data_IF_654597860188
#
_entry.id   IF_654597860188
#
_cell.length_a   1.000
_cell.length_b   1.000
_cell.length_c   1.000
_cell.angle_alpha   90.00
_cell.angle_beta   90.00
_cell.angle_gamma   90.00
#
_symmetry.space_group_name_H-M   'P 1'
#
loop_
_entity.id
_entity.type
_entity.pdbx_description
1 polymer ?
#
# COMPACT_ATOMS: atom_id res chain seq x y z
N UNK A 1 3.68 -5.52 -0.85
CA UNK A 1 2.13 -5.48 -1.31
C UNK A 1 1.57 -4.28 -1.41
N UNK A 2 1.55 -3.78 -0.76
CA UNK A 2 0.82 -2.43 -0.67
C UNK A 2 0.96 -1.34 -2.05
N UNK A 3 2.35 -1.80 -2.23
CA UNK A 3 2.96 -0.99 -3.32
C UNK A 3 1.95 -1.42 -5.32
N UNK A 4 1.30 -1.83 -5.26
CA UNK A 4 1.06 -2.56 -6.34
C UNK A 4 -1.02 -2.37 -6.13
N UNK A 5 -1.06 -2.47 -5.05
CA UNK A 5 -2.48 -1.44 -4.72
C UNK A 5 -2.67 0.03 -5.14
N UNK A 6 -1.40 0.72 -4.23
CA UNK A 6 -1.65 2.08 -4.47
C UNK A 6 -0.43 2.49 -5.91
N UNK A 7 -0.08 1.87 -6.54
CA UNK A 7 0.64 2.05 -7.95
C UNK A 7 -0.91 1.33 -9.11
N UNK A 8 -1.81 0.92 -8.30
CA UNK A 8 -3.25 1.07 -9.55
C UNK A 8 -4.09 1.90 -8.96
N UNK A 9 -4.39 2.60 -8.17
CA UNK A 9 -5.30 3.78 -7.49
C UNK A 9 -4.22 4.63 -8.05
N UNK A 10 -2.82 4.99 -7.88
CA UNK A 10 -1.69 5.97 -8.43
C UNK A 10 -1.95 6.27 -9.86
N UNK A 11 -2.16 5.23 -10.78
CA UNK A 11 -2.25 5.09 -12.28
C UNK A 11 -3.06 5.60 -12.24
N UNK A 12 -4.22 5.53 -11.98
CA UNK A 12 -5.67 6.22 -12.43
C UNK A 12 -6.14 7.19 -11.56
N UNK A 13 -4.93 7.41 -10.87
CA UNK A 13 -4.84 9.47 -10.35
C UNK A 13 -4.14 9.97 -11.09
N UNK A 14 -3.12 9.59 -11.87
CA UNK A 14 -2.42 10.10 -12.54
C UNK A 14 -2.88 10.66 -14.23
N UNK A 15 -3.39 10.09 -15.08
CA UNK A 15 -4.40 10.33 -15.59
C UNK A 15 -5.27 11.60 -15.55
N UNK A 16 -5.49 12.11 -14.36
CA UNK A 16 -6.38 13.48 -13.84
C UNK A 16 -5.71 14.63 -12.89
N UNK A 17 -4.19 14.52 -14.26
CA UNK A 17 -3.32 15.24 -13.65
C UNK A 17 -3.60 16.99 -13.36
N UNK A 18 -5.28 17.46 -13.35
CA UNK A 18 -5.44 18.85 -12.72
C UNK A 18 -6.62 18.70 -12.33
N UNK A 19 -6.25 18.09 -11.12
CA UNK A 19 -7.35 18.62 -9.34
C UNK A 19 -6.89 17.93 -8.32
N UNK A 20 -6.39 18.36 -7.36
CA UNK A 20 -6.39 18.36 -6.09
C UNK A 20 -7.87 18.20 -5.16
N UNK A 21 -8.79 18.74 -6.73
CA UNK A 21 -10.53 18.78 -6.22
C UNK A 21 -10.77 17.17 -6.15
N UNK A 22 -10.51 16.61 -6.98
CA UNK A 22 -10.84 15.24 -7.33
C UNK A 22 -11.32 14.36 -6.17
N UNK A 23 -10.04 14.17 -5.57
CA UNK A 23 -9.90 13.25 -4.58
C UNK A 23 -10.98 13.38 -3.31
N UNK A 24 -10.85 14.64 -2.99
CA UNK A 24 -11.74 15.36 -1.95
C UNK A 24 -12.69 15.21 -2.19
N UNK A 25 -13.50 15.38 -3.57
CA UNK A 25 -15.02 15.27 -4.46
C UNK A 25 -15.22 13.32 -4.06
N UNK A 26 -13.93 12.54 -4.41
CA UNK A 26 -14.56 11.26 -4.08
C UNK A 26 -14.60 10.81 -2.45
N UNK A 27 -13.93 11.04 -1.96
CA UNK A 27 -14.05 11.33 -0.51
C UNK A 27 -15.42 11.53 0.42
N UNK A 28 -15.70 12.57 -0.18
CA UNK A 28 -17.12 13.62 0.36
C UNK A 28 -18.52 13.03 -0.40
N UNK A 29 -18.58 12.30 -1.80
CA UNK A 29 -19.51 11.44 -1.93
C UNK A 29 -19.51 9.99 -1.21
N UNK A 30 -18.26 9.51 -0.62
CA UNK A 30 -18.18 7.81 -0.31
C UNK A 30 -18.88 8.69 1.48
N UNK A 31 -18.36 10.00 2.01
CA UNK A 31 -18.95 9.90 3.01
C UNK A 31 -20.37 10.42 3.11
N UNK A 32 -20.90 10.80 2.25
CA UNK A 32 -22.50 11.26 1.93
C UNK A 32 -23.50 10.10 1.39
N UNK A 33 -22.43 8.83 0.85
CA UNK A 33 -23.70 7.79 0.52
C UNK A 33 -23.45 7.15 1.92
N UNK A 34 -22.64 6.75 2.55
CA UNK A 34 -22.47 6.42 3.64
C UNK A 34 -23.77 6.45 4.75
N UNK A 35 -23.84 8.04 5.12
CA UNK A 35 -24.34 8.71 6.13
C UNK A 35 -25.69 8.37 5.52
N UNK A 36 -25.87 8.40 4.48
CA UNK A 36 -27.12 8.15 3.66
C UNK A 36 -27.81 6.83 3.52
N UNK A 37 -27.13 5.91 3.87
CA UNK A 37 -27.03 4.62 4.43
C UNK A 37 -27.19 4.16 5.77
N UNK A 38 -27.01 4.97 6.82
CA UNK A 38 -26.80 5.16 8.06
C UNK A 38 -25.67 4.00 8.63
N UNK A 39 -24.09 4.39 7.74
CA UNK A 39 -23.39 3.53 7.88
C UNK A 39 -22.00 4.45 8.66
N UNK A 40 -22.52 5.49 8.70
CA UNK A 40 -21.51 6.13 9.12
C UNK A 40 -22.41 7.66 10.06
N UNK A 41 -21.63 7.62 11.57
CA UNK A 41 -22.51 8.93 11.99
C UNK A 41 -21.57 10.45 12.52
N UNK A 42 -20.70 9.93 12.10
CA UNK A 42 -19.01 10.37 12.27
C UNK A 42 -18.95 12.17 11.74
N UNK A 43 -18.47 12.92 11.76
CA UNK A 43 -17.73 13.88 11.59
C UNK A 43 -16.97 14.27 10.78
N UNK A 44 -16.86 14.50 9.79
CA UNK A 44 -15.58 14.93 8.65
C UNK A 44 -15.02 15.69 8.57
N UNK A 45 -13.52 15.82 8.18
CA UNK A 45 -13.30 17.45 7.43
C UNK A 45 -14.22 17.49 6.20
N UNK A 46 -14.05 18.91 5.95
CA UNK A 46 -15.26 19.32 4.96
C UNK A 46 -14.32 19.30 3.60
N UNK A 47 -14.70 18.85 2.68
CA UNK A 47 -15.97 19.94 2.45
C UNK A 47 -17.07 19.04 1.78
N UNK A 48 -18.73 19.73 3.04
CA UNK A 48 -19.78 18.96 3.34
C UNK A 48 -20.17 19.19 2.57
N UNK A 49 -20.22 19.68 1.20
CA UNK A 49 -21.02 19.74 0.11
C UNK A 49 -20.69 19.46 -1.10
N UNK A 50 -20.70 17.94 -1.15
CA UNK A 50 -20.96 17.35 -2.39
C UNK A 50 -22.05 17.75 -2.82
N UNK A 51 -21.87 18.14 -4.18
CA UNK A 51 -23.25 18.30 -5.40
C UNK A 51 -23.87 17.04 -5.74
N UNK A 52 -25.10 16.32 -4.74
CA UNK A 52 -25.67 15.40 -4.49
C UNK A 52 -25.81 14.65 -6.10
N UNK A 53 -26.24 15.97 -7.38
CA UNK A 53 -26.11 15.21 -8.62
C UNK A 53 -24.59 14.55 -9.11
N UNK A 54 -23.44 15.10 -8.72
CA UNK A 54 -21.96 14.54 -8.94
C UNK A 54 -22.03 13.15 -7.81
N UNK A 55 -22.47 13.11 -6.85
CA UNK A 55 -22.32 12.04 -6.52
C UNK A 55 -23.33 11.02 -6.96
N UNK A 56 -24.05 11.12 -7.54
CA UNK A 56 -25.06 9.78 -8.33
C UNK A 56 -24.29 9.14 -9.54
N UNK A 57 -23.45 10.08 -9.70
CA UNK A 57 -23.10 10.21 -11.03
C UNK A 57 -21.52 8.95 -10.32
N UNK A 58 -20.39 9.41 -9.28
CA UNK A 58 -19.32 9.27 -9.21
C UNK A 58 -19.40 7.85 -8.33
N UNK A 59 -20.40 7.67 -7.35
CA UNK A 59 -20.33 6.73 -6.73
C UNK A 59 -20.84 5.11 -7.39
N UNK A 60 -21.53 5.33 -8.33
CA UNK A 60 -21.57 3.83 -9.21
C UNK A 60 -20.26 3.15 -9.83
N UNK A 61 -19.18 4.29 -10.05
CA UNK A 61 -17.99 4.20 -10.94
C UNK A 61 -17.38 3.47 -9.61
N UNK A 62 -16.84 4.43 -8.67
CA UNK A 62 -16.23 3.91 -7.19
C UNK A 62 -16.57 2.24 -6.96
N UNK A 63 -17.57 1.94 -6.89
CA UNK A 63 -18.63 0.81 -6.39
C UNK A 63 -18.44 -0.24 -7.81
N UNK A 64 -18.22 -0.07 -9.25
CA UNK A 64 -17.70 -0.67 -10.01
C UNK A 64 -16.38 -0.77 -9.95
N UNK A 65 -15.95 -0.04 -9.89
CA UNK A 65 -14.40 -0.06 -9.49
C UNK A 65 -13.54 -0.89 -8.78
N UNK A 66 -14.35 -0.82 -7.25
CA UNK A 66 -13.91 -1.87 -6.75
C UNK A 66 -14.12 -3.23 -6.68
N UNK A 67 -15.85 -3.25 -7.10
CA UNK A 67 -16.26 -4.72 -7.84
C UNK A 67 -15.31 -5.52 -8.93
N UNK A 68 -14.55 -4.74 -9.84
CA UNK A 68 -13.71 -4.64 -10.62
C UNK A 68 -12.27 -5.48 -10.14
N UNK A 69 -11.58 -4.32 -9.09
CA UNK A 69 -10.54 -4.92 -8.79
C UNK A 69 -10.50 -6.01 -7.82
N UNK A 70 -11.67 -6.41 -7.17
CA UNK A 70 -11.83 -7.66 -6.09
C UNK A 70 -11.91 -8.96 -7.08
N UNK A 71 -12.32 -8.56 -8.41
CA UNK A 71 -12.40 -9.68 -9.52
C UNK A 71 -11.44 -9.98 -9.82
N UNK A 72 -10.62 -9.25 -10.43
CA UNK A 72 -9.09 -9.07 -10.72
C UNK A 72 -8.32 -10.10 -9.74
N UNK A 73 -8.01 -9.40 -8.45
CA UNK A 73 -7.46 -10.74 -7.54
C UNK A 73 -8.04 -11.75 -7.10
N UNK A 74 -9.13 -12.08 -7.03
CA UNK A 74 -9.73 -13.15 -7.12
C UNK A 74 -9.39 -14.21 -8.44
N UNK A 75 -9.49 -13.53 -9.70
CA UNK A 75 -9.11 -14.41 -11.04
C UNK A 75 -7.25 -14.69 -10.72
N UNK A 76 -6.65 -13.67 -10.13
CA UNK A 76 -4.87 -13.53 -10.01
C UNK A 76 -4.59 -14.69 -9.21
N UNK A 77 -5.64 -15.28 -7.86
CA UNK A 77 -5.25 -16.34 -7.22
C UNK A 77 -6.27 -17.74 -7.60
N UNK A 78 -6.55 -17.70 -8.77
CA UNK A 78 -7.29 -19.11 -9.34
C UNK A 78 -8.17 -19.70 -8.28
N UNK A 79 -9.06 -18.15 -8.22
CA UNK A 79 -10.42 -18.71 -6.76
C UNK A 79 -11.71 -19.42 -8.03
N UNK A 80 -11.65 -20.44 -7.72
CA UNK A 80 -13.78 -21.20 -8.67
C UNK A 80 -14.40 -20.01 -8.21
N UNK A 81 -15.31 -20.36 -8.84
CA UNK A 81 -16.21 -19.48 -8.48
C UNK A 81 -16.45 -18.24 -8.82
N UNK A 82 -15.56 -17.16 -9.26
CA UNK A 82 -15.40 -15.74 -8.73
C UNK A 82 -16.83 -15.15 -8.68
N UNK A 83 -17.33 -14.90 -10.12
CA UNK A 83 -18.57 -14.56 -10.45
C UNK A 83 -19.66 -14.55 -9.23
N UNK A 84 -19.08 -16.00 -8.44
CA UNK A 84 -20.36 -16.12 -7.26
C UNK A 84 -19.71 -15.54 -5.93
N UNK A 85 -19.16 -15.36 -5.74
CA UNK A 85 -18.32 -14.48 -4.70
C UNK A 85 -18.52 -13.05 -4.98
N UNK A 86 -18.21 -12.35 -5.84
CA UNK A 86 -18.10 -11.24 -6.21
C UNK A 86 -19.78 -10.70 -6.25
N UNK A 87 -20.64 -11.50 -6.68
CA UNK A 87 -22.17 -11.38 -6.45
C UNK A 87 -22.42 -11.21 -5.15
N UNK A 88 -21.94 -12.54 -4.11
CA UNK A 88 -22.29 -12.46 -2.79
C UNK A 88 -21.34 -10.80 -1.69
N UNK A 89 -20.39 -10.42 -2.38
CA UNK A 89 -19.73 -9.43 -1.63
C UNK A 89 -20.84 -8.63 -2.46
N UNK A 90 -21.59 -8.14 -3.15
CA UNK A 90 -21.63 -6.66 -3.22
C UNK A 90 -23.61 -7.01 -2.83
N UNK A 91 -24.10 -7.96 -2.87
CA UNK A 91 -25.72 -8.18 -1.87
C UNK A 91 -25.28 -8.45 -0.63
N UNK A 92 -24.37 -8.53 0.25
CA UNK A 92 -24.13 -8.05 1.79
C UNK A 92 -24.09 -7.00 1.86
N UNK A 93 -23.45 -6.27 0.97
CA UNK A 93 -22.78 -4.64 1.10
C UNK A 93 -21.92 -4.91 2.11
N UNK A 94 -20.71 -5.60 1.79
CA UNK A 94 -19.51 -5.32 1.95
C UNK A 94 -18.98 -4.29 1.39
N UNK A 95 -18.83 -4.20 0.26
CA UNK A 95 -18.30 -2.79 -0.62
C UNK A 95 -18.55 -1.41 0.59
N UNK A 96 -19.58 -1.44 0.88
CA UNK A 96 -20.37 -0.41 1.68
C UNK A 96 -19.49 -0.75 3.44
N UNK A 97 -18.79 -1.57 3.51
CA UNK A 97 -18.16 -2.14 5.27
C UNK A 97 -16.40 -1.61 4.48
N UNK A 98 -16.15 -2.11 2.98
CA UNK A 98 -14.81 -1.37 2.91
C UNK A 98 -14.69 -0.10 2.23
N UNK A 99 -15.71 0.74 1.86
CA UNK A 99 -15.52 2.09 2.26
C UNK A 99 -15.47 2.80 3.73
N UNK A 100 -16.15 1.66 4.67
CA UNK A 100 -16.02 2.89 6.00
C UNK A 100 -15.04 2.46 6.28
N UNK A 101 -13.89 1.50 6.03
CA UNK A 101 -12.92 1.17 6.50
C UNK A 101 -12.04 1.86 5.95
N UNK A 102 -11.76 2.56 4.87
CA UNK A 102 -11.65 3.37 4.55
C UNK A 102 -11.11 4.44 5.14
N UNK A 103 -12.58 5.40 5.40
CA UNK A 103 -12.71 6.66 5.54
C UNK A 103 -13.14 6.86 7.22
N UNK A 104 -13.45 5.79 8.32
CA UNK A 104 -13.48 6.03 9.59
C UNK A 104 -11.79 6.64 10.23
N UNK A 105 -10.60 6.39 9.22
CA UNK A 105 -9.43 6.93 10.03
C UNK A 105 -9.21 8.68 10.13
N UNK A 106 -9.49 9.27 8.75
CA UNK A 106 -10.31 10.44 8.68
C UNK A 106 -10.82 10.98 9.26
N UNK A 107 -11.90 10.49 10.36
CA UNK A 107 -13.00 10.98 11.78
C UNK A 107 -12.40 11.75 12.18
N UNK A 108 -12.65 13.22 12.75
CA UNK A 108 -11.99 14.08 13.36
C UNK A 108 -12.63 14.25 14.45
N UNK A 109 -13.99 13.83 14.84
CA UNK A 109 -14.95 13.42 15.46
C UNK A 109 -14.74 12.10 16.79
N UNK A 110 -13.51 11.24 16.51
CA UNK A 110 -13.61 10.13 17.02
C UNK A 110 -12.05 10.26 17.58
N UNK A 111 -11.58 9.84 18.81
CA UNK A 111 -10.13 9.20 19.61
C UNK A 111 -9.97 8.07 18.61
N UNK A 112 -8.47 8.36 18.48
CA UNK A 112 -7.46 6.96 17.72
C UNK A 112 -8.07 5.67 18.35
N UNK A 113 -8.41 5.53 19.43
CA UNK A 113 -9.02 4.01 20.46
C UNK A 113 -10.22 3.67 19.54
N UNK A 114 -10.79 4.89 19.60
CA UNK A 114 -12.39 4.31 19.00
C UNK A 114 -11.93 4.45 17.21
N UNK A 115 -11.25 5.02 16.66
CA UNK A 115 -10.55 4.63 15.47
C UNK A 115 -10.13 3.34 14.97
N UNK A 116 -9.72 3.22 16.30
CA UNK A 116 -8.87 1.29 15.92
C UNK A 116 -9.75 0.46 16.20
N UNK A 117 -10.78 1.35 17.24
CA UNK A 117 -12.03 -0.27 17.92
C UNK A 117 -13.20 -0.34 16.70
N UNK A 118 -13.49 0.44 15.77
CA UNK A 118 -14.39 0.88 14.66
C UNK A 118 -13.70 -0.11 13.84
N UNK A 119 -12.75 0.39 13.30
CA UNK A 119 -11.62 -0.17 11.95
C UNK A 119 -11.94 -1.69 12.37
N UNK A 120 -11.34 -2.17 13.69
CA UNK A 120 -11.39 -3.36 14.34
C UNK A 120 -12.65 -3.94 13.89
N UNK A 121 -13.32 -3.61 14.33
CA UNK A 121 -15.07 -4.39 13.93
C UNK A 121 -15.88 -4.41 13.13
N UNK A 122 -15.29 -3.12 11.66
CA UNK A 122 -15.61 -3.16 10.60
C UNK A 122 -14.66 -4.40 9.40
N UNK A 123 -13.50 -4.51 10.05
CA UNK A 123 -13.06 -5.69 9.72
C UNK A 123 -13.28 -7.65 9.85
N UNK A 124 -13.94 -7.23 11.18
CA UNK A 124 -14.55 -8.26 11.60
C UNK A 124 -15.22 -9.44 10.93
N UNK A 125 -16.40 -8.00 10.54
CA UNK A 125 -17.86 -8.35 9.56
C UNK A 125 -17.47 -8.46 8.09
N UNK A 126 -16.48 -7.56 7.58
CA UNK A 126 -15.78 -7.86 6.01
C UNK A 126 -15.36 -9.32 6.22
N UNK A 127 -14.62 -9.79 7.26
CA UNK A 127 -13.83 -11.71 7.42
C UNK A 127 -15.24 -12.43 7.57
N UNK A 128 -16.17 -11.85 8.42
CA UNK A 128 -17.49 -13.26 8.45
C UNK A 128 -18.06 -13.07 6.67
N UNK A 129 -18.13 -12.11 6.45
CA UNK A 129 -19.27 -12.08 4.91
C UNK A 129 -18.22 -12.75 4.08
N UNK A 130 -16.53 -12.30 3.96
CA UNK A 130 -16.02 -13.03 2.73
C UNK A 130 -15.78 -14.43 2.93
N UNK A 131 -15.77 -14.92 4.48
CA UNK A 131 -15.65 -16.35 4.68
C UNK A 131 -17.19 -17.42 4.25
N UNK A 132 -18.13 -16.56 4.83
CA UNK A 132 -19.45 -16.81 4.46
C UNK A 132 -19.74 -17.00 3.13
N UNK A 133 -19.39 -16.25 2.26
CA UNK A 133 -19.35 -15.73 0.86
C UNK A 133 -18.32 -17.15 0.09
N UNK A 134 -17.17 -17.36 0.49
CA UNK A 134 -16.64 -18.44 -0.08
C UNK A 134 -17.17 -20.04 0.36
N UNK A 135 -17.56 -19.68 1.71
CA UNK A 135 -18.35 -21.42 2.00
C UNK A 135 -19.47 -21.33 0.93
N UNK A 136 -20.20 -20.52 0.93
CA UNK A 136 -21.72 -20.46 -0.09
C UNK A 136 -21.23 -20.35 -1.31
N UNK A 137 -20.09 -20.25 -1.84
CA UNK A 137 -19.53 -20.54 -3.65
C UNK A 137 -18.36 -21.59 -3.46
N UNK A 138 -18.82 -22.32 -2.65
CA UNK A 138 -17.93 -23.78 -2.68
C UNK A 138 -16.12 -23.38 -2.65
N UNK A 139 -16.00 -22.60 -2.36
CA UNK A 139 -14.21 -22.22 -2.34
C UNK A 139 -13.76 -23.01 -1.27
N UNK A 140 -12.75 -23.39 -1.69
CA UNK A 140 -11.72 -24.19 -0.58
C UNK A 140 -11.47 -23.26 0.83
N UNK A 141 -11.27 -24.34 1.77
CA UNK A 141 -10.84 -23.52 3.06
C UNK A 141 -9.76 -22.75 3.46
N UNK A 142 -8.64 -22.93 2.48
CA UNK A 142 -7.50 -22.49 2.89
C UNK A 142 -7.44 -20.98 1.87
N UNK A 143 -8.38 -20.35 1.69
CA UNK A 143 -8.96 -18.96 1.37
C UNK A 143 -9.03 -17.86 2.59
N UNK A 144 -8.75 -18.32 3.76
CA UNK A 144 -9.12 -17.72 4.86
C UNK A 144 -7.53 -16.44 4.83
N UNK A 145 -6.41 -17.03 4.33
CA UNK A 145 -5.43 -16.41 4.37
C UNK A 145 -5.31 -14.92 3.12
N UNK A 146 -6.30 -15.59 2.16
CA UNK A 146 -6.22 -14.38 1.16
C UNK A 146 -7.22 -13.45 1.01
N UNK A 147 -8.22 -13.65 1.88
CA UNK A 147 -8.84 -12.79 3.10
C UNK A 147 -8.60 -12.14 3.74
N UNK A 148 -7.61 -12.53 5.01
CA UNK A 148 -6.67 -11.90 5.27
C UNK A 148 -5.66 -10.63 4.66
N UNK A 149 -5.52 -11.22 3.38
CA UNK A 149 -4.86 -10.34 2.42
C UNK A 149 -5.49 -9.24 2.12
N UNK A 150 -6.94 -9.90 1.76
CA UNK A 150 -7.65 -8.76 1.31
C UNK A 150 -8.15 -7.44 1.99
N UNK A 151 -8.12 -8.16 3.78
CA UNK A 151 -8.49 -6.80 4.35
C UNK A 151 -7.42 -6.15 5.24
N UNK A 152 -6.72 -6.01 4.53
CA UNK A 152 -5.12 -6.26 5.58
C UNK A 152 -5.43 -6.46 6.86
N UNK A 153 -5.83 -7.44 7.14
CA UNK A 153 -5.66 -8.31 8.88
C UNK A 153 -4.49 -9.65 8.34
N UNK A 154 -2.95 -9.69 8.30
CA UNK A 154 -2.90 -10.21 7.65
C UNK A 154 -2.60 -11.51 9.06
N UNK A 155 -3.05 -12.55 9.02
CA UNK A 155 -2.55 -13.38 9.85
C UNK A 155 -0.84 -13.48 10.25
N UNK A 156 -0.57 -12.47 10.98
CA UNK A 156 0.98 -12.26 10.96
C UNK A 156 1.76 -13.31 11.69
N UNK A 157 1.89 -14.13 10.95
CA UNK A 157 3.17 -15.28 11.85
C UNK A 157 4.02 -14.76 12.13
N UNK A 158 4.32 -15.55 13.35
CA UNK A 158 5.99 -15.19 14.24
C UNK A 158 6.50 -14.99 13.42
N UNK A 159 7.29 -15.41 12.41
CA UNK A 159 8.45 -14.55 11.70
C UNK A 159 8.20 -13.58 10.94
N UNK A 160 6.98 -12.97 10.32
CA UNK A 160 6.37 -11.69 9.80
C UNK A 160 6.53 -10.61 11.04
N UNK A 161 6.21 -10.83 12.66
CA UNK A 161 5.62 -10.14 12.79
C UNK A 161 7.82 -9.42 13.80
N UNK A 162 8.37 -10.39 13.77
CA UNK A 162 9.68 -10.12 13.87
C UNK A 162 10.62 -9.62 12.82
N UNK A 163 10.10 -9.67 11.62
CA UNK A 163 10.43 -9.13 10.37
C UNK A 163 9.85 -7.91 10.63
N UNK A 164 9.04 -7.62 10.81
CA UNK A 164 8.20 -6.07 11.63
C UNK A 164 8.87 -5.30 12.29
N UNK A 165 8.98 -6.32 13.22
CA UNK A 165 9.88 -5.78 14.52
C UNK A 165 11.43 -5.10 14.28
N UNK A 166 12.18 -5.90 13.30
CA UNK A 166 13.44 -5.60 13.11
C UNK A 166 13.57 -4.73 12.13
N UNK A 167 12.68 -4.20 11.16
CA UNK A 167 12.77 -3.09 10.17
C UNK A 167 12.21 -1.90 11.12
N UNK A 168 11.40 -1.94 11.96
CA UNK A 168 10.97 -0.75 12.56
C UNK A 168 12.41 -0.11 13.51
N UNK A 169 12.45 -1.08 14.18
CA UNK A 169 14.04 -0.76 14.72
C UNK A 169 14.79 -0.19 14.47
N UNK A 170 15.43 -1.01 12.94
CA UNK A 170 16.39 -0.17 12.14
C UNK A 170 15.49 0.61 11.62
N UNK A 171 14.59 1.48 11.30
CA UNK A 171 14.34 2.64 11.03
C UNK A 171 14.37 3.94 11.75
N UNK A 172 13.71 3.58 13.27
CA UNK A 172 13.90 4.33 13.75
C UNK A 172 15.60 4.79 14.62
N UNK A 173 16.05 4.00 15.10
CA UNK A 173 17.68 3.92 15.32
C UNK A 173 18.31 4.62 14.31
N UNK A 174 18.23 3.93 12.54
CA UNK A 174 19.10 5.10 12.10
C UNK A 174 18.40 6.17 11.47
N UNK A 175 17.48 6.67 12.04
CA UNK A 175 16.65 8.30 11.99
C UNK A 175 15.97 8.48 10.50
N UNK A 176 15.64 6.84 9.73
CA UNK A 176 15.01 6.85 8.69
C UNK A 176 13.60 7.69 8.89
N UNK A 177 12.69 7.52 10.03
CA UNK A 177 11.55 7.99 10.75
C UNK A 177 12.15 8.52 11.79
N UNK A 178 11.53 9.80 11.63
CA UNK A 178 11.87 10.49 13.10
C UNK A 178 10.17 10.89 13.84
N UNK A 179 10.27 9.98 15.17
CA UNK A 179 9.01 9.65 15.91
C UNK A 179 9.13 10.07 17.40
N UNK A 180 8.56 10.62 18.22
CA UNK A 180 9.23 10.76 19.39
C UNK A 180 8.53 9.93 20.83
N UNK A 181 7.50 9.43 20.48
CA UNK A 181 7.40 8.28 21.06
C UNK A 181 6.74 7.46 20.61
N UNK A 182 7.47 5.92 20.24
CA UNK A 182 6.48 4.69 19.30
C UNK A 182 6.96 3.70 19.85
N UNK A 183 5.73 2.98 20.21
CA UNK A 183 5.83 1.20 20.62
C UNK A 183 6.49 0.92 19.69
N UNK A 184 8.01 0.38 19.43
CA UNK A 184 8.26 -0.69 18.55
C UNK A 184 7.61 -2.31 18.50
N UNK A 185 7.49 -2.56 19.95
CA UNK A 185 7.14 -4.24 20.02
C UNK A 185 5.39 -3.84 20.98
N UNK A 186 4.76 -3.47 19.97
CA UNK A 186 2.59 -3.03 20.34
C UNK A 186 2.95 -4.74 20.86
N UNK A 187 2.61 -5.41 19.61
CA UNK A 187 2.76 -7.00 20.10
C UNK A 187 2.83 -8.04 21.22
N UNK A 188 4.17 -7.22 21.82
CA UNK A 188 4.84 -7.82 23.14
C UNK A 188 5.25 -9.54 22.55
N UNK A 189 6.03 -9.47 21.02
CA UNK A 189 6.71 -10.63 20.70
C UNK A 189 7.47 -10.98 21.57
N UNK A 190 8.14 -11.93 21.88
CA UNK A 190 9.54 -12.54 22.53
C UNK A 190 11.07 -12.07 21.28
N UNK A 191 11.89 -11.50 22.06
CA UNK A 191 12.73 -10.66 21.46
C UNK A 191 14.16 -11.67 21.78
N UNK A 192 13.78 -12.70 22.46
CA UNK A 192 14.93 -13.71 23.28
C UNK A 192 16.10 -13.91 21.86
N UNK A 193 16.00 -14.55 20.64
CA UNK A 193 16.46 -14.74 20.07
C UNK A 193 16.61 -14.49 18.62
N UNK A 194 16.07 -12.87 18.70
CA UNK A 194 16.21 -12.17 17.37
C UNK A 194 17.39 -11.03 16.94
N UNK A 195 17.80 -11.71 15.91
CA UNK A 195 18.93 -11.24 15.67
C UNK A 195 18.68 -10.18 14.42
N UNK A 196 18.32 -8.97 14.63
CA UNK A 196 18.08 -7.75 13.67
C UNK A 196 19.30 -7.43 12.68
N UNK A 197 20.45 -7.62 12.65
CA UNK A 197 21.74 -7.11 12.31
C UNK A 197 21.44 -7.81 10.76
N UNK A 198 21.31 -9.39 11.14
CA UNK A 198 21.27 -9.90 10.39
C UNK A 198 20.44 -10.42 9.09
N UNK A 199 19.04 -9.85 10.05
CA UNK A 199 17.95 -10.28 9.43
C UNK A 199 17.62 -9.09 8.02
N UNK A 200 18.48 -7.49 8.76
CA UNK A 200 18.27 -6.34 7.78
C UNK A 200 19.54 -7.04 6.17
N UNK A 201 20.66 -7.55 7.05
CA UNK A 201 21.94 -7.30 5.99
C UNK A 201 21.30 -8.88 5.10
N UNK A 202 20.59 -9.69 5.44
CA UNK A 202 20.29 -10.77 4.70
C UNK A 202 18.94 -10.85 3.52
N UNK A 203 18.24 -9.32 4.12
CA UNK A 203 17.31 -8.78 3.17
C UNK A 203 17.75 -7.65 2.39
N UNK A 204 18.97 -6.97 2.52
CA UNK A 204 19.56 -6.11 1.49
C UNK A 204 19.93 -6.49 0.94
N UNK A 205 20.70 -7.90 1.06
CA UNK A 205 21.51 -9.02 -0.16
C UNK A 205 20.40 -9.26 -1.14
N UNK A 206 19.10 -9.49 -0.85
CA UNK A 206 18.35 -10.53 -0.93
C UNK A 206 17.63 -9.27 -2.55
N UNK A 207 17.12 -8.20 -1.66
CA UNK A 207 16.47 -6.80 -2.43
C UNK A 207 17.42 -6.23 -3.85
N UNK A 208 19.15 -6.54 -3.15
CA UNK A 208 19.76 -6.41 -4.06
C UNK A 208 19.76 -6.92 -5.25
N UNK A 209 20.21 -8.55 -4.95
CA UNK A 209 19.59 -9.51 -6.20
C UNK A 209 18.49 -9.89 -6.94
N UNK A 210 17.33 -9.09 -6.22
CA UNK A 210 16.00 -8.74 -6.91
C UNK A 210 16.34 -7.58 -7.90
N UNK A 211 16.47 -6.85 -7.14
CA UNK A 211 17.11 -5.56 -8.45
C UNK A 211 17.92 -5.86 -9.60
N UNK A 212 18.68 -6.48 -9.61
CA UNK A 212 19.55 -7.07 -10.44
C UNK A 212 18.81 -8.14 -11.29
N UNK A 213 18.21 -9.02 -11.11
CA UNK A 213 17.70 -9.93 -11.72
C UNK A 213 16.32 -9.17 -12.82
N UNK A 214 15.96 -7.97 -11.95
CA UNK A 214 14.79 -7.41 -12.65
C UNK A 214 15.52 -6.18 -13.85
N UNK A 215 16.49 -5.92 -13.56
CA UNK A 215 17.38 -4.91 -14.32
C UNK A 215 17.83 -5.81 -15.76
N UNK A 216 18.17 -7.09 -15.70
CA UNK A 216 18.70 -8.25 -16.54
C UNK A 216 17.56 -8.14 -17.44
N UNK A 217 16.10 -8.65 -17.38
CA UNK A 217 14.63 -8.81 -17.45
C UNK A 217 14.04 -7.48 -18.74
N UNK A 218 14.81 -5.98 -17.98
CA UNK A 218 14.94 -4.84 -18.78
C UNK A 218 15.56 -4.54 -20.06
N UNK A 219 16.42 -5.58 -20.52
CA UNK A 219 17.84 -5.44 -21.44
C UNK A 219 18.71 -4.17 -21.10
N UNK A 220 18.81 -4.00 -19.66
CA UNK A 220 19.71 -3.03 -19.65
C UNK A 220 21.15 -3.55 -19.89
N UNK A 221 21.62 -2.71 -20.47
CA UNK A 221 23.36 -3.22 -20.78
C UNK A 221 24.10 -3.66 -19.17
N UNK A 222 25.32 -4.43 -19.09
CA UNK A 222 26.29 -4.91 -18.24
C UNK A 222 26.71 -3.04 -17.35
N UNK A 223 26.98 -2.40 -18.11
CA UNK A 223 27.28 -0.60 -17.64
C UNK A 223 26.21 -0.03 -16.68
N UNK A 224 25.03 0.08 -17.27
CA UNK A 224 23.35 0.52 -17.17
C UNK A 224 23.37 -0.56 -15.58
N UNK A 225 23.55 -1.36 -15.54
CA UNK A 225 22.81 -2.51 -14.40
C UNK A 225 24.18 -2.06 -13.65
N UNK A 226 25.53 -2.11 -13.55
CA UNK A 226 26.30 -1.80 -12.68
C UNK A 226 26.06 -0.14 -11.68
N UNK A 227 26.25 0.78 -12.92
CA UNK A 227 25.82 1.81 -12.49
C UNK A 227 24.63 2.11 -11.77
N UNK A 228 23.43 1.51 -11.99
CA UNK A 228 22.27 1.45 -11.22
C UNK A 228 22.41 0.64 -9.76
N UNK A 229 23.00 -0.31 -9.90
CA UNK A 229 23.63 -1.23 -8.74
C UNK A 229 24.63 -0.08 -8.13
N UNK A 230 25.40 0.51 -8.23
CA UNK A 230 26.33 1.38 -7.23
C UNK A 230 25.39 2.57 -6.75
N UNK A 231 24.85 3.54 -7.42
CA UNK A 231 23.46 4.53 -6.86
C UNK A 231 22.62 3.89 -6.10
N UNK A 232 22.24 2.39 -5.79
CA UNK A 232 21.36 2.08 -5.32
C UNK A 232 22.47 1.82 -3.67
N UNK A 233 22.91 1.51 -4.24
CA UNK A 233 23.87 1.44 -2.51
C UNK A 233 24.65 2.71 -2.30
N UNK A 234 24.73 3.71 -2.72
CA UNK A 234 25.80 5.09 -2.43
C UNK A 234 24.23 5.44 -2.01
N UNK A 235 23.18 6.16 -2.57
CA UNK A 235 22.23 6.84 -2.42
C UNK A 235 21.16 6.22 -1.44
N UNK A 236 21.47 4.54 -0.08
CA UNK A 236 21.21 4.16 0.45
C UNK A 236 19.40 4.03 0.43
N UNK A 237 19.44 3.38 -1.23
CA UNK A 237 17.97 3.15 -1.73
C UNK A 237 17.10 2.07 -0.75
N UNK A 238 17.82 0.89 0.01
CA UNK A 238 17.75 0.02 0.71
C UNK A 238 16.57 0.39 1.79
N UNK A 239 17.70 1.74 2.64
CA UNK A 239 17.11 2.15 3.76
C UNK A 239 15.97 3.32 3.73
N UNK A 240 15.77 3.73 2.42
CA UNK A 240 14.24 4.80 2.40
C UNK A 240 13.25 3.63 2.01
N UNK A 241 13.51 2.39 1.05
CA UNK A 241 12.49 1.40 0.93
C UNK A 241 12.16 0.71 2.33
N UNK A 242 12.91 0.62 2.87
CA UNK A 242 12.53 0.04 4.56
C UNK A 242 11.90 1.33 5.33
N UNK A 243 12.20 2.09 5.16
CA UNK A 243 11.25 3.17 5.66
C UNK A 243 9.61 3.67 5.25
N UNK A 244 9.89 3.37 4.20
CA UNK A 244 8.68 3.43 3.80
C UNK A 244 7.37 1.85 4.13
N UNK A 245 8.31 1.42 3.69
CA UNK A 245 7.80 0.15 4.38
C UNK A 245 6.87 0.08 6.04
N UNK A 246 7.77 0.14 6.41
CA UNK A 246 7.42 0.29 7.91
C UNK A 246 6.26 1.68 8.34
N UNK A 247 6.67 2.57 7.60
CA UNK A 247 5.64 4.13 7.98
C UNK A 247 4.64 3.80 8.07
N UNK A 248 3.57 2.82 7.29
CA UNK A 248 2.46 2.94 7.60
C UNK A 248 1.70 1.67 8.73
N UNK A 249 2.92 0.55 9.23
CA UNK A 249 2.66 0.31 10.23
C UNK A 249 2.55 0.74 11.56
N UNK A 250 3.17 1.81 11.76
CA UNK A 250 3.46 2.95 12.79
C UNK A 250 2.24 3.08 13.26
N UNK A 251 1.80 3.12 14.80
CA UNK A 251 0.88 4.25 15.61
C UNK A 251 1.04 5.13 15.74
N UNK A 252 1.66 6.14 14.47
CA UNK A 252 1.72 7.76 14.79
C UNK A 252 0.50 8.32 14.08
N UNK A 253 0.73 9.89 13.78
CA UNK A 253 -0.36 10.50 13.73
C UNK A 253 -0.32 10.81 12.18
N UNK A 254 -1.54 10.70 11.55
CA UNK A 254 -1.48 10.78 9.76
C UNK A 254 -0.46 12.04 9.15
N UNK A 255 -0.50 13.34 10.22
CA UNK A 255 0.61 14.48 9.85
C UNK A 255 2.06 13.85 10.12
N UNK A 256 2.73 13.16 11.26
CA UNK A 256 3.89 12.78 11.30
C UNK A 256 4.15 11.75 10.00
N UNK A 257 3.21 10.63 9.79
CA UNK A 257 3.70 9.94 8.42
C UNK A 257 3.69 10.66 7.30
N UNK A 258 2.66 11.77 7.00
CA UNK A 258 3.06 12.44 5.66
C UNK A 258 4.46 13.24 6.01
N UNK A 259 5.09 13.79 7.36
CA UNK A 259 6.04 14.57 7.33
C UNK A 259 7.01 13.53 6.74
N UNK A 260 7.33 12.20 7.67
CA UNK A 260 8.06 11.27 7.18
C UNK A 260 8.32 10.74 5.87
N UNK A 261 6.95 10.86 5.11
CA UNK A 261 7.22 10.24 4.23
C UNK A 261 7.70 11.48 3.00
N UNK A 262 7.34 12.60 3.53
CA UNK A 262 8.06 13.59 2.33
C UNK A 262 9.41 13.55 2.81
N UNK A 263 10.62 13.37 3.94
CA UNK A 263 11.63 13.26 4.16
C UNK A 263 12.33 11.88 3.20
N UNK A 264 11.54 10.98 3.50
CA UNK A 264 12.08 9.69 2.67
C UNK A 264 11.44 9.80 1.12
N UNK A 265 10.80 10.82 0.66
CA UNK A 265 10.77 11.01 -0.85
C UNK A 265 11.84 11.96 -1.09
N UNK A 266 12.30 13.20 -0.87
CA UNK A 266 13.27 13.97 -0.91
C UNK A 266 14.61 12.91 -1.13
N UNK A 267 14.91 12.10 -0.10
CA UNK A 267 16.02 11.12 -0.15
C UNK A 267 16.18 10.36 -1.50
N UNK A 268 14.76 9.71 -1.84
CA UNK A 268 14.88 8.97 -2.66
C UNK A 268 14.88 9.00 -4.49
N UNK A 269 14.65 11.40 -3.97
CA UNK A 269 15.13 11.55 -5.51
C UNK A 269 16.16 11.94 -6.04
N UNK A 270 17.12 11.83 -4.90
CA UNK A 270 18.42 11.86 -5.92
C UNK A 270 18.92 10.27 -5.80
N UNK A 271 18.10 9.46 -5.83
CA UNK A 271 18.58 7.89 -6.17
C UNK A 271 17.87 8.02 -7.66
N UNK A 272 16.54 8.73 -8.10
CA UNK A 272 15.66 8.80 -8.75
C UNK A 272 16.63 8.91 -10.22
N UNK A 273 17.10 10.64 -9.34
CA UNK A 273 18.32 11.25 -10.64
C UNK A 273 19.29 10.60 -11.42
N UNK A 274 19.98 9.32 -10.00
CA UNK A 274 21.29 8.99 -10.73
C UNK A 274 20.89 8.25 -11.50
N UNK A 275 19.47 7.08 -11.21
CA UNK A 275 19.04 5.99 -12.03
C UNK A 275 18.61 6.51 -13.64
N UNK A 276 18.37 8.01 -13.89
CA UNK A 276 18.00 8.64 -15.02
C UNK A 276 19.16 8.79 -15.65
N UNK A 277 20.47 9.20 -14.84
CA UNK A 277 21.31 9.18 -15.52
C UNK A 277 22.21 8.47 -16.06
N UNK A 278 22.23 6.89 -15.02
CA UNK A 278 22.61 5.85 -15.60
C UNK A 278 21.81 5.22 -16.40
N UNK A 279 20.47 5.09 -16.72
CA UNK A 279 19.59 4.59 -17.81
C UNK A 279 19.96 5.52 -19.42
N UNK A 280 20.57 6.75 -19.13
CA UNK A 280 20.61 7.94 -20.10
C UNK A 280 22.27 7.65 -21.15
N UNK A 281 23.23 6.97 -20.47
CA UNK A 281 24.05 6.58 -21.02
C UNK A 281 24.11 5.69 -21.88
N UNK A 282 24.56 6.21 -23.08
CA UNK A 282 24.60 5.03 -24.35
C UNK A 282 23.01 5.13 -25.55
N UNK A 283 22.76 6.38 -25.29
CA UNK A 283 21.10 7.06 -26.76
C UNK A 283 22.78 7.36 -27.73
N UNK A 284 23.87 7.90 -27.52
CA UNK A 284 24.71 8.78 -27.81
C UNK A 284 26.01 7.84 -28.26
N UNK A 285 26.12 6.92 -28.14
CA UNK A 285 27.43 6.18 -28.73
C UNK A 285 27.44 5.55 -29.75
N UNK A 286 26.40 5.25 -30.43
CA UNK A 286 25.63 4.31 -31.96
C UNK A 286 26.18 5.33 -33.07
N UNK A 287 26.77 6.30 -33.12
CA UNK A 287 26.55 7.51 -34.12
C UNK A 287 28.33 8.38 -33.91
N UNK A 288 29.18 7.44 -34.23
CA UNK A 288 30.68 7.49 -34.64
C UNK A 288 31.24 6.62 -35.22
N UNK A 289 30.73 5.99 -36.18
CA UNK A 289 31.88 5.39 -37.44
C UNK A 289 31.97 5.93 -38.13
N UNK A 290 32.67 7.24 -38.05
CA UNK A 290 33.84 7.39 -39.30
C UNK A 290 35.23 6.74 -39.01
N UNK A 291 35.25 5.39 -39.62
CA UNK A 291 36.36 5.61 -40.53
C UNK A 291 36.82 6.07 -41.74
N UNK A 292 38.11 6.89 -41.76
CA UNK A 292 38.59 7.33 -42.43
C UNK A 292 39.01 6.09 -43.54
N UNK A 293 39.18 6.21 -44.55
CA UNK A 293 39.99 6.38 -45.33
C UNK A 293 39.75 7.28 -46.94
#
# INVERSE_FOLDING_TARGET
MYFKIFLILSFFLFTVTKATSTLDEGHSCIIQHLKNKKKLTENFPQPVQSDLEKCKVVMPLILKNFESALRIRFTEKNLPNVNCLVKHIKNTGALDFMLVREIVPMSRSLENSEITQKTRNVTIILRKILLTGARRCKSPDDYAGLFEEILGTPNITEPVLRHNYCFTKYAIENHLIEVKHVNINPRRISLANINCEEMIDMNQVRREKQLLERLNEKDYNKEQIQCIMDEYRREKAFDSNIALEVIDMLHISYEEKRANREKIANRMEKFIKSIFICAKFLKHSSSVKTFHF
#
